data_IF_480614529911
#
_entry.id   IF_480614529911
#
_cell.length_a   1.000
_cell.length_b   1.000
_cell.length_c   1.000
_cell.angle_alpha   90.00
_cell.angle_beta   90.00
_cell.angle_gamma   90.00
#
_symmetry.space_group_name_H-M   'P 1'
#
loop_
_entity.id
_entity.type
_entity.pdbx_description
1 polymer ?
#
# COMPACT_ATOMS: atom_id res chain seq x y z
N UNK A 1 27.26 -95.13 -48.17
CA UNK A 1 27.91 -94.02 -48.62
C UNK A 1 26.90 -92.83 -48.56
N UNK A 2 27.56 -92.03 -47.90
CA UNK A 2 27.30 -90.30 -47.33
C UNK A 2 26.54 -89.58 -48.04
N UNK A 3 24.93 -89.36 -48.07
CA UNK A 3 24.30 -88.25 -48.62
C UNK A 3 24.85 -87.13 -48.10
N UNK A 4 25.28 -86.31 -48.52
CA UNK A 4 25.65 -84.99 -47.85
C UNK A 4 24.78 -84.15 -48.24
N UNK A 5 24.28 -83.29 -46.68
CA UNK A 5 23.53 -81.92 -46.63
C UNK A 5 23.22 -81.02 -47.57
N UNK A 6 22.45 -80.74 -48.35
CA UNK A 6 22.25 -79.45 -48.91
C UNK A 6 22.28 -78.59 -47.82
N UNK A 7 23.19 -77.93 -48.04
CA UNK A 7 23.79 -76.24 -47.14
C UNK A 7 23.18 -75.46 -47.54
N UNK A 8 22.00 -75.15 -47.18
CA UNK A 8 21.39 -73.62 -47.31
C UNK A 8 22.51 -72.56 -47.46
N UNK A 9 23.12 -72.19 -49.30
CA UNK A 9 23.80 -70.91 -49.45
C UNK A 9 22.87 -69.76 -49.11
N UNK A 10 23.12 -68.65 -48.71
CA UNK A 10 21.95 -67.30 -48.33
C UNK A 10 22.82 -66.79 -49.42
N UNK A 11 22.52 -66.62 -50.35
CA UNK A 11 22.83 -65.40 -51.34
C UNK A 11 22.99 -64.24 -51.78
N UNK A 12 21.90 -63.71 -51.08
CA UNK A 12 21.11 -62.51 -50.58
C UNK A 12 20.59 -61.90 -49.40
N UNK A 13 21.00 -60.95 -49.14
CA UNK A 13 20.68 -60.07 -47.56
C UNK A 13 21.09 -58.53 -47.62
N UNK A 14 19.84 -58.12 -47.83
CA UNK A 14 19.16 -56.71 -47.99
C UNK A 14 19.19 -56.55 -46.39
N UNK A 15 19.99 -55.17 -45.89
CA UNK A 15 19.39 -54.51 -44.45
C UNK A 15 17.60 -54.24 -45.00
N UNK A 16 17.30 -54.17 -44.20
CA UNK A 16 15.99 -53.42 -44.19
C UNK A 16 15.54 -53.19 -42.62
N UNK A 17 15.34 -51.53 -42.70
CA UNK A 17 14.54 -51.00 -41.11
C UNK A 17 13.26 -50.76 -41.46
N UNK A 18 13.14 -52.42 -40.05
CA UNK A 18 11.70 -51.90 -39.86
C UNK A 18 11.14 -51.08 -38.95
N UNK A 19 10.60 -49.95 -38.84
CA UNK A 19 10.24 -49.41 -38.08
C UNK A 19 8.73 -50.23 -37.51
N UNK A 20 8.53 -50.24 -35.86
CA UNK A 20 7.91 -50.92 -35.41
C UNK A 20 6.80 -49.83 -34.83
N UNK A 21 5.73 -50.06 -35.84
CA UNK A 21 4.55 -49.00 -34.86
C UNK A 21 3.56 -49.79 -34.45
N UNK A 22 3.28 -49.35 -33.11
CA UNK A 22 2.33 -50.07 -32.35
C UNK A 22 0.66 -50.04 -32.67
N UNK A 23 0.25 -51.28 -33.03
CA UNK A 23 -1.19 -50.97 -33.30
C UNK A 23 -2.21 -50.42 -32.50
N UNK A 24 -3.09 -49.52 -32.92
CA UNK A 24 -4.09 -48.42 -32.57
C UNK A 24 -4.63 -49.33 -30.74
N UNK A 25 -4.84 -50.39 -30.57
CA UNK A 25 -5.47 -50.80 -29.31
C UNK A 25 -4.67 -51.99 -28.45
N UNK A 26 -3.31 -51.68 -28.72
CA UNK A 26 -1.90 -52.33 -27.21
C UNK A 26 -2.18 -51.10 -26.21
N UNK A 27 -1.73 -51.56 -25.65
CA UNK A 27 -1.53 -50.78 -23.87
C UNK A 27 -0.26 -49.91 -24.48
N UNK A 28 0.76 -50.04 -25.22
CA UNK A 28 1.58 -49.07 -25.72
C UNK A 28 1.09 -48.09 -26.53
N UNK A 29 0.09 -48.12 -27.05
CA UNK A 29 -0.71 -47.21 -27.38
C UNK A 29 -1.35 -46.01 -26.72
N UNK A 30 -2.42 -46.49 -25.91
CA UNK A 30 -2.82 -46.14 -24.62
C UNK A 30 -1.37 -45.48 -23.75
N UNK A 31 -0.02 -45.93 -23.50
CA UNK A 31 0.52 -45.35 -22.78
C UNK A 31 0.92 -43.85 -23.52
N UNK A 32 1.40 -44.34 -24.75
CA UNK A 32 1.67 -43.16 -26.07
C UNK A 32 0.40 -41.97 -25.81
N UNK A 33 -0.62 -42.60 -25.82
CA UNK A 33 -1.54 -41.49 -25.67
C UNK A 33 -1.42 -40.77 -24.31
N UNK A 34 -1.89 -41.11 -23.35
CA UNK A 34 -1.80 -40.82 -22.18
C UNK A 34 -0.37 -39.87 -21.91
N UNK A 35 1.22 -40.01 -22.80
CA UNK A 35 1.75 -39.20 -22.61
C UNK A 35 1.70 -38.05 -23.49
N UNK A 36 1.24 -38.15 -24.49
CA UNK A 36 1.23 -36.97 -25.51
C UNK A 36 -0.16 -35.84 -24.55
N UNK A 37 -1.01 -36.92 -23.61
CA UNK A 37 -1.99 -35.91 -22.76
C UNK A 37 -1.39 -35.15 -22.34
N UNK A 38 -0.51 -35.84 -21.06
CA UNK A 38 0.81 -35.44 -19.93
C UNK A 38 1.68 -34.01 -20.66
N UNK A 39 1.43 -34.48 -21.63
CA UNK A 39 3.00 -33.38 -22.52
C UNK A 39 2.31 -32.21 -22.46
N UNK A 40 0.83 -31.93 -22.85
CA UNK A 40 -0.17 -30.70 -23.07
C UNK A 40 -0.54 -30.73 -21.61
N UNK A 41 -1.08 -31.13 -20.74
CA UNK A 41 -1.93 -30.72 -19.46
C UNK A 41 -0.66 -30.32 -18.42
N UNK A 42 0.73 -31.08 -18.21
CA UNK A 42 1.44 -30.61 -17.13
C UNK A 42 1.69 -29.45 -17.86
N UNK A 43 2.43 -28.58 -18.45
CA UNK A 43 3.02 -27.65 -18.61
C UNK A 43 1.43 -26.72 -18.51
N UNK A 44 0.53 -27.37 -19.24
CA UNK A 44 -0.69 -25.86 -18.69
C UNK A 44 -0.90 -25.53 -17.52
N UNK A 45 -1.20 -26.59 -16.64
CA UNK A 45 -1.43 -26.60 -15.39
C UNK A 45 -0.24 -25.80 -14.57
N UNK A 46 1.13 -26.25 -14.78
CA UNK A 46 1.79 -25.40 -14.50
C UNK A 46 2.34 -23.96 -14.68
N UNK A 47 1.71 -23.83 -16.15
CA UNK A 47 1.35 -22.07 -16.45
C UNK A 47 0.44 -21.40 -15.75
N UNK A 48 -1.03 -22.57 -15.12
CA UNK A 48 -1.95 -21.59 -14.49
C UNK A 48 -1.38 -21.27 -13.42
N UNK A 49 -1.05 -22.64 -12.87
CA UNK A 49 -0.64 -22.68 -11.23
C UNK A 49 0.55 -21.48 -10.90
N UNK A 50 1.09 -20.95 -11.92
CA UNK A 50 2.56 -20.17 -11.80
C UNK A 50 1.66 -18.41 -11.67
N UNK A 51 0.34 -18.80 -12.02
CA UNK A 51 -0.30 -17.68 -11.74
C UNK A 51 0.36 -16.81 -13.32
N UNK A 52 1.59 -16.43 -13.80
CA UNK A 52 2.07 -16.07 -15.30
C UNK A 52 3.72 -16.13 -14.63
N UNK A 53 3.67 -16.63 -16.64
CA UNK A 53 4.59 -17.39 -16.58
C UNK A 53 6.08 -16.22 -16.93
N UNK A 54 5.42 -15.30 -16.94
CA UNK A 54 6.75 -13.58 -17.25
C UNK A 54 6.72 -12.58 -16.51
N UNK A 55 5.67 -12.28 -15.87
CA UNK A 55 5.06 -10.94 -15.61
C UNK A 55 6.08 -10.39 -14.61
N UNK A 56 6.48 -9.13 -14.98
CA UNK A 56 7.61 -8.08 -14.34
C UNK A 56 7.20 -7.40 -13.41
N UNK A 57 5.89 -6.76 -14.14
CA UNK A 57 5.24 -5.73 -13.40
C UNK A 57 3.67 -5.76 -13.40
N UNK A 58 2.59 -6.22 -12.59
CA UNK A 58 1.09 -5.73 -12.87
C UNK A 58 0.71 -4.43 -12.33
N UNK A 59 -0.51 -4.01 -12.33
CA UNK A 59 -1.54 -3.03 -12.05
C UNK A 59 -2.79 -3.57 -11.27
N UNK A 60 -3.00 -3.17 -9.97
CA UNK A 60 -3.85 -3.56 -9.29
C UNK A 60 -4.78 -2.29 -8.49
N UNK A 61 -6.01 -2.38 -8.20
CA UNK A 61 -6.56 -1.60 -7.40
C UNK A 61 -6.87 -1.84 -6.18
N UNK A 62 -6.84 -1.13 -5.34
CA UNK A 62 -6.84 -1.63 -3.99
C UNK A 62 -7.52 -0.74 -3.28
N UNK A 63 -8.67 -0.69 -2.02
CA UNK A 63 -9.30 0.42 -1.48
C UNK A 63 -8.66 0.00 -0.02
N UNK A 64 -7.83 0.98 -0.09
CA UNK A 64 -6.81 1.04 1.45
C UNK A 64 -8.12 1.00 2.82
N UNK A 65 -7.58 0.15 4.07
CA UNK A 65 -8.62 0.66 5.23
C UNK A 65 -7.97 1.96 5.68
N UNK A 66 -8.66 3.32 6.00
CA UNK A 66 -8.23 4.25 6.59
C UNK A 66 -9.03 4.68 7.92
N UNK A 67 -8.09 4.57 9.18
CA UNK A 67 -8.44 5.06 10.14
C UNK A 67 -7.65 6.09 10.55
N UNK A 68 -8.64 7.02 11.58
CA UNK A 68 -8.02 8.51 12.19
C UNK A 68 -7.56 7.97 13.70
N UNK A 69 -6.35 8.48 13.52
CA UNK A 69 -5.21 8.33 14.29
C UNK A 69 -5.25 8.80 15.87
N UNK A 70 -6.12 9.78 15.69
CA UNK A 70 -6.60 10.04 17.21
C UNK A 70 -5.05 11.79 17.81
N UNK A 71 -4.29 11.63 16.25
CA UNK A 71 -3.68 12.32 16.69
C UNK A 71 -3.80 13.64 15.84
N UNK A 72 -3.85 15.23 16.22
CA UNK A 72 -4.44 16.07 15.93
C UNK A 72 -3.79 17.60 16.37
N UNK A 73 -3.28 18.44 15.62
CA UNK A 73 -2.55 19.73 15.64
C UNK A 73 -3.19 20.66 15.03
N UNK A 74 -4.19 21.69 15.53
CA UNK A 74 -4.94 22.85 15.30
C UNK A 74 -4.17 23.87 15.85
N UNK A 75 -4.51 25.06 14.34
CA UNK A 75 -4.37 25.98 15.12
C UNK A 75 -5.04 27.04 14.06
N UNK A 76 -5.65 27.93 15.07
CA UNK A 76 -6.78 28.99 14.13
C UNK A 76 -6.54 30.41 14.57
N UNK A 77 -6.06 31.00 13.21
CA UNK A 77 -5.87 32.94 13.48
C UNK A 77 -6.95 33.42 13.57
N UNK A 78 -7.34 34.34 14.49
CA UNK A 78 -8.03 35.88 14.01
C UNK A 78 -7.70 37.21 13.55
N UNK A 79 -8.23 37.79 13.61
CA UNK A 79 -7.26 39.43 12.91
C UNK A 79 -6.64 39.34 13.86
N UNK A 80 -5.92 39.59 15.24
CA UNK A 80 -4.42 39.84 15.81
C UNK A 80 -4.21 38.61 16.46
N UNK A 81 -2.60 38.50 16.85
CA UNK A 81 -1.98 37.40 17.08
C UNK A 81 -2.69 36.95 18.76
N UNK A 82 -3.40 37.81 19.33
CA UNK A 82 -4.13 37.96 20.28
C UNK A 82 -4.93 37.01 20.34
N UNK A 83 -5.64 37.16 18.86
CA UNK A 83 -7.07 36.02 18.86
C UNK A 83 -6.93 34.34 18.31
N UNK A 84 -5.29 34.12 17.89
CA UNK A 84 -5.47 32.83 18.02
C UNK A 84 -5.32 32.11 18.81
N UNK A 85 -5.74 31.04 18.62
CA UNK A 85 -6.21 29.92 19.10
C UNK A 85 -5.81 28.37 18.77
N UNK A 86 -5.36 27.73 19.68
CA UNK A 86 -4.41 26.28 19.06
C UNK A 86 -5.12 25.02 20.39
N UNK A 87 -5.05 24.01 19.78
CA UNK A 87 -4.85 22.48 20.04
C UNK A 87 -4.20 21.78 19.48
N UNK A 88 -3.74 20.85 20.48
CA UNK A 88 -3.16 19.50 20.29
C UNK A 88 -3.41 18.61 21.00
N UNK A 89 -3.61 17.32 19.98
CA UNK A 89 -3.28 15.96 21.41
C UNK A 89 -2.09 15.77 21.65
N UNK A 90 -0.92 15.97 21.23
CA UNK A 90 0.65 15.84 21.59
C UNK A 90 0.65 16.78 22.37
N UNK A 91 1.13 16.06 23.22
CA UNK A 91 2.00 17.34 24.49
C UNK A 91 3.24 18.35 24.33
N UNK A 92 3.90 17.47 23.49
CA UNK A 92 5.07 17.57 22.89
C UNK A 92 4.96 19.10 21.81
N UNK A 93 4.19 18.62 21.33
CA UNK A 93 3.50 20.08 20.27
C UNK A 93 2.80 21.31 21.15
N UNK A 94 2.23 21.41 22.19
CA UNK A 94 1.49 22.08 23.01
C UNK A 94 2.35 23.64 22.89
N UNK A 95 3.93 23.57 23.43
CA UNK A 95 5.11 24.10 23.50
C UNK A 95 4.96 25.22 22.11
N UNK A 96 4.74 24.66 20.86
CA UNK A 96 4.62 25.78 20.08
C UNK A 96 2.84 26.52 19.91
N UNK A 97 1.91 26.07 20.42
CA UNK A 97 0.40 26.58 20.48
C UNK A 97 0.84 28.08 21.38
N UNK A 98 -0.43 28.95 20.49
CA UNK A 98 -0.50 29.84 21.43
C UNK A 98 -0.77 29.96 22.67
N UNK A 99 -0.58 30.94 23.12
CA UNK A 99 -1.30 31.61 24.64
C UNK A 99 -2.10 31.18 25.20
N UNK A 100 -3.39 31.45 24.34
CA UNK A 100 -4.49 31.24 24.47
C UNK A 100 -4.90 29.30 23.46
N UNK A 101 -5.08 28.44 24.40
CA UNK A 101 -5.39 27.27 24.44
C UNK A 101 -7.25 27.05 24.60
N UNK A 102 -7.57 26.28 23.39
CA UNK A 102 -8.85 25.92 23.84
C UNK A 102 -9.33 25.06 23.20
N UNK A 103 -9.95 23.77 24.13
CA UNK A 103 -10.12 22.39 23.74
C UNK A 103 -11.43 22.20 23.05
N UNK A 104 -10.88 21.58 21.57
CA UNK A 104 -12.27 21.54 20.73
C UNK A 104 -13.28 20.06 21.37
N UNK A 105 -14.49 19.69 20.72
CA UNK A 105 -15.32 18.86 20.61
C UNK A 105 -14.71 18.05 19.07
N UNK A 106 -13.73 16.72 19.34
CA UNK A 106 -13.28 16.22 17.96
C UNK A 106 -14.51 15.02 17.73
N UNK A 107 -15.15 14.54 16.77
CA UNK A 107 -16.10 13.58 16.48
C UNK A 107 -15.12 13.68 14.99
N UNK A 108 -15.20 11.97 15.31
CA UNK A 108 -14.90 10.91 13.47
C UNK A 108 -15.82 10.21 13.32
N UNK A 109 -16.45 10.12 11.81
CA UNK A 109 -17.08 8.92 11.79
C UNK A 109 -17.30 8.44 10.43
N UNK A 110 -17.11 6.90 10.01
CA UNK A 110 -16.88 6.51 9.02
C UNK A 110 -18.47 6.40 8.65
N UNK A 111 -18.07 6.46 7.15
CA UNK A 111 -19.80 6.02 6.50
C UNK A 111 -19.24 4.73 5.40
N UNK A 112 -19.98 3.80 5.01
CA UNK A 112 -19.52 2.24 4.14
C UNK A 112 -20.88 2.48 3.62
N UNK A 113 -21.31 2.87 2.50
CA UNK A 113 -22.16 3.11 1.52
C UNK A 113 -22.63 1.93 0.72
N UNK A 114 -21.53 1.27 0.50
CA UNK A 114 -22.15 -0.28 -0.13
C UNK A 114 -21.96 -1.42 0.53
N UNK A 115 -22.30 -1.74 1.84
CA UNK A 115 -21.82 -2.32 3.20
C UNK A 115 -21.09 -3.54 2.89
N UNK A 116 -19.96 -3.03 2.55
CA UNK A 116 -18.41 -4.17 1.99
C UNK A 116 -17.98 -4.52 3.47
N UNK A 117 -17.84 -4.04 4.46
CA UNK A 117 -17.22 -3.80 5.69
C UNK A 117 -15.69 -2.58 5.79
N UNK A 118 -15.64 -2.22 4.62
CA UNK A 118 -15.01 -0.75 4.37
C UNK A 118 -15.08 0.27 4.10
N UNK A 119 -14.37 1.32 4.91
CA UNK A 119 -14.72 3.15 4.63
C UNK A 119 -14.90 3.51 3.53
N UNK A 120 -16.14 4.06 3.51
CA UNK A 120 -16.01 4.59 1.31
C UNK A 120 -15.22 6.30 2.39
N UNK A 121 -16.40 6.65 3.48
CA UNK A 121 -16.10 7.96 3.57
C UNK A 121 -15.27 8.15 4.84
N UNK A 122 -14.76 8.84 4.90
CA UNK A 122 -14.15 9.37 6.74
C UNK A 122 -14.56 10.65 6.62
N UNK A 123 -15.33 11.20 7.98
CA UNK A 123 -15.16 12.66 8.30
C UNK A 123 -15.22 13.18 9.67
N UNK A 124 -14.18 14.00 9.75
CA UNK A 124 -13.42 14.68 10.73
C UNK A 124 -14.07 16.07 11.13
N UNK A 125 -14.88 15.87 12.08
CA UNK A 125 -15.40 17.28 12.61
C UNK A 125 -15.24 17.57 13.72
N UNK A 126 -15.01 19.54 13.61
CA UNK A 126 -14.06 19.69 15.15
C UNK A 126 -14.97 21.20 15.42
N UNK A 127 -15.15 21.02 16.49
CA UNK A 127 -16.12 22.26 17.47
C UNK A 127 -15.56 22.76 17.94
N UNK A 128 -14.89 24.24 17.85
CA UNK A 128 -14.07 24.63 18.72
C UNK A 128 -15.55 25.81 19.76
N UNK A 129 -15.70 25.91 20.67
CA UNK A 129 -15.71 27.04 21.46
C UNK A 129 -15.63 28.26 21.10
N UNK A 130 -16.89 28.80 20.57
CA UNK A 130 -16.70 30.43 20.28
C UNK A 130 -17.41 31.43 20.76
N UNK A 131 -16.42 32.68 21.20
CA UNK A 131 -17.32 33.59 21.96
C UNK A 131 -17.84 34.37 20.93
N UNK A 132 -18.35 34.42 19.57
CA UNK A 132 -18.37 35.30 18.72
C UNK A 132 -17.66 36.10 18.20
N UNK A 133 -16.48 35.27 18.32
CA UNK A 133 -15.38 35.63 17.44
C UNK A 133 -15.12 35.10 16.09
N UNK A 134 -15.10 35.73 15.28
CA UNK A 134 -14.90 35.17 13.61
C UNK A 134 -12.86 34.80 13.60
N UNK A 135 -12.41 33.65 12.83
CA UNK A 135 -11.06 33.89 12.45
C UNK A 135 -11.40 33.66 10.88
N UNK A 136 -9.93 33.93 10.48
CA UNK A 136 -9.58 34.19 9.56
C UNK A 136 -8.34 32.44 8.81
N UNK A 137 -7.84 32.52 9.64
CA UNK A 137 -6.93 31.09 9.09
C UNK A 137 -6.99 29.76 10.02
N UNK A 138 -6.97 28.90 9.49
CA UNK A 138 -6.77 27.38 10.18
C UNK A 138 -5.69 26.57 9.78
N UNK A 139 -4.73 26.50 10.45
CA UNK A 139 -4.04 24.95 10.08
C UNK A 139 -4.31 23.85 11.01
N UNK A 140 -4.48 22.72 10.35
CA UNK A 140 -5.11 21.78 10.78
C UNK A 140 -4.10 20.76 10.11
N UNK A 141 -3.58 19.87 10.93
CA UNK A 141 -2.99 18.17 10.86
C UNK A 141 -3.08 17.42 11.45
N UNK A 142 -3.95 16.63 10.86
CA UNK A 142 -4.55 15.46 11.42
C UNK A 142 -3.73 13.96 10.44
N UNK A 143 -3.71 13.08 11.95
CA UNK A 143 -2.74 12.01 11.60
C UNK A 143 -4.04 10.59 10.74
N UNK A 144 -3.94 9.98 10.02
CA UNK A 144 -4.42 9.05 9.42
C UNK A 144 -3.55 7.71 9.57
N UNK A 145 -3.82 6.64 10.00
CA UNK A 145 -3.66 5.10 9.70
C UNK A 145 -4.11 5.21 8.17
N UNK A 146 -3.42 4.27 7.69
CA UNK A 146 -3.68 3.84 6.11
C UNK A 146 -3.00 2.68 5.67
N UNK A 147 -4.24 1.49 5.83
CA UNK A 147 -3.73 -0.05 5.99
C UNK A 147 -4.00 -0.28 3.96
N UNK A 148 -3.21 -1.01 3.45
CA UNK A 148 -3.11 -1.51 2.18
C UNK A 148 -3.58 -3.13 2.40
N UNK A 149 -4.18 -3.78 1.71
CA UNK A 149 -4.08 -5.15 2.32
C UNK A 149 -4.25 -5.96 0.98
N UNK A 150 -3.74 -7.12 0.54
CA UNK A 150 -3.71 -7.92 -0.52
C UNK A 150 -2.23 -8.25 -0.98
N UNK A 151 -1.83 -8.26 -2.29
CA UNK A 151 -0.63 -8.76 -2.64
C UNK A 151 0.42 -8.02 -2.21
N UNK A 152 -0.22 -6.70 -1.69
CA UNK A 152 1.16 -5.89 -1.10
C UNK A 152 0.73 -5.57 0.29
N UNK A 153 0.68 -6.00 1.16
CA UNK A 153 0.73 -5.64 2.40
C UNK A 153 0.95 -4.82 2.99
N UNK A 154 0.61 -3.29 3.62
CA UNK A 154 1.58 -2.15 4.00
C UNK A 154 0.68 -1.22 4.52
N UNK A 155 1.55 -1.09 5.68
CA UNK A 155 1.59 0.03 7.08
C UNK A 155 1.36 1.15 7.07
N UNK A 156 1.01 2.14 6.59
CA UNK A 156 1.44 3.55 7.05
C UNK A 156 0.93 4.67 7.72
N UNK A 157 1.59 5.30 8.03
CA UNK A 157 0.61 6.74 8.87
C UNK A 157 1.15 8.36 7.99
N UNK A 158 -0.36 8.34 7.75
CA UNK A 158 -0.53 9.83 6.73
C UNK A 158 -0.76 10.79 7.57
N UNK A 159 -0.35 12.14 6.97
CA UNK A 159 -0.56 13.03 7.39
C UNK A 159 -1.40 14.43 6.82
N UNK A 160 -3.06 14.61 6.45
CA UNK A 160 -3.96 15.47 5.81
C UNK A 160 -3.19 16.85 7.09
N UNK A 161 -2.50 17.61 5.70
CA UNK A 161 -2.25 19.00 6.42
C UNK A 161 -3.24 20.11 5.59
N UNK A 162 -3.80 20.51 6.39
CA UNK A 162 -4.94 22.04 5.75
C UNK A 162 -4.10 23.54 6.10
N UNK A 163 -3.97 24.48 5.37
CA UNK A 163 -3.28 25.79 5.71
C UNK A 163 -4.43 26.31 4.95
N UNK A 164 -5.61 27.33 5.64
CA UNK A 164 -6.44 27.81 4.75
C UNK A 164 -6.51 29.24 5.47
N UNK A 165 -6.08 30.26 4.40
CA UNK A 165 -6.55 31.53 4.93
C UNK A 165 -7.46 32.11 4.60
N UNK A 166 -8.41 33.44 5.02
CA UNK A 166 -9.48 33.90 4.64
C UNK A 166 -9.24 35.59 4.57
N UNK A 167 -9.59 36.40 3.74
CA UNK A 167 -10.16 37.36 3.82
C UNK A 167 -10.99 38.42 4.72
N UNK A 168 -11.88 37.21 5.25
CA UNK A 168 -13.49 37.50 5.30
C UNK A 168 -13.29 36.66 7.18
N UNK A 169 -13.97 37.09 8.12
CA UNK A 169 -13.98 36.20 9.34
C UNK A 169 -14.70 35.11 8.77
N UNK A 170 -14.44 33.95 9.13
CA UNK A 170 -15.46 32.81 9.10
C UNK A 170 -15.99 32.26 10.59
N UNK A 171 -16.98 31.87 10.37
CA UNK A 171 -17.39 30.65 12.09
C UNK A 171 -16.90 28.89 11.70
N UNK A 172 -17.05 28.89 10.61
CA UNK A 172 -16.96 27.41 10.06
C UNK A 172 -16.11 27.36 8.74
N UNK A 173 -15.72 25.85 8.74
CA UNK A 173 -15.01 25.48 7.43
C UNK A 173 -15.14 24.10 6.81
N UNK A 174 -15.87 23.87 5.88
CA UNK A 174 -15.91 22.63 4.85
C UNK A 174 -15.16 22.24 3.95
N UNK A 175 -14.22 20.94 4.43
CA UNK A 175 -13.05 20.87 3.11
C UNK A 175 -13.54 19.41 2.73
N UNK A 176 -13.28 18.95 1.15
CA UNK A 176 -13.91 17.59 0.70
C UNK A 176 -12.88 17.48 -0.21
N UNK A 177 -12.24 15.97 0.28
CA UNK A 177 -11.03 15.93 -0.72
C UNK A 177 -11.22 14.45 -0.78
N UNK A 178 -9.98 13.84 -1.63
CA UNK A 178 -9.95 12.55 -2.04
C UNK A 178 -8.76 12.35 -1.75
N UNK A 179 -8.47 10.75 -0.98
CA UNK A 179 -7.11 10.13 -1.18
C UNK A 179 -7.13 9.53 -1.75
N UNK A 180 -5.60 9.62 -2.51
CA UNK A 180 -4.97 8.80 -3.60
C UNK A 180 -3.65 8.40 -3.33
N UNK A 181 -3.40 7.28 -3.20
CA UNK A 181 -1.70 6.57 -3.14
C UNK A 181 -1.16 6.79 -4.56
N UNK A 182 -0.07 7.81 -4.57
CA UNK A 182 0.73 7.96 -5.74
C UNK A 182 2.03 7.36 -5.18
N UNK A 183 2.11 6.14 -5.96
CA UNK A 183 3.24 5.11 -6.31
C UNK A 183 4.25 5.86 -7.32
N UNK A 184 5.70 5.82 -6.31
CA UNK A 184 6.43 6.20 -7.65
C UNK A 184 7.56 4.98 -8.12
N UNK A 185 7.94 4.19 -7.03
CA UNK A 185 8.39 2.90 -7.68
C UNK A 185 7.47 1.73 -7.49
N UNK A 186 7.44 0.03 -8.27
CA UNK A 186 7.42 -0.78 -7.99
C UNK A 186 7.54 -1.48 -6.96
N UNK A 187 6.03 -1.68 -6.18
CA UNK A 187 6.01 -2.50 -5.08
C UNK A 187 6.44 -3.90 -4.86
N UNK A 188 7.36 -4.93 -3.95
CA UNK A 188 7.66 -6.41 -4.27
C UNK A 188 5.90 -6.49 -3.34
N UNK A 189 5.82 -8.09 -3.90
CA UNK A 189 4.80 -8.65 -3.23
C UNK A 189 5.26 -9.19 -2.24
N UNK A 190 4.44 -9.18 -1.14
CA UNK A 190 4.63 -9.18 0.62
C UNK A 190 3.50 -10.10 0.79
N UNK A 191 3.05 -11.11 1.57
CA UNK A 191 2.18 -11.47 2.27
C UNK A 191 2.14 -10.86 3.61
N UNK A 192 3.17 -10.74 4.38
CA UNK A 192 3.54 -9.93 5.54
C UNK A 192 3.10 -8.37 5.27
N UNK A 193 2.73 -8.01 6.18
CA UNK A 193 2.50 -6.56 6.24
C UNK A 193 3.35 -5.81 6.41
N UNK A 194 4.34 -4.99 5.93
CA UNK A 194 5.26 -4.33 5.97
C UNK A 194 5.07 -2.89 6.99
N UNK A 195 5.70 -2.34 7.66
CA UNK A 195 5.41 -1.19 8.22
C UNK A 195 6.18 -0.05 7.52
N UNK A 196 5.88 0.68 6.83
CA UNK A 196 6.09 2.02 6.10
C UNK A 196 5.92 2.40 6.17
N UNK A 197 6.57 3.93 6.80
CA UNK A 197 6.24 4.97 7.92
C UNK A 197 5.67 4.52 8.98
N UNK A 198 5.54 4.06 9.74
CA UNK A 198 4.67 3.27 10.95
C UNK A 198 4.98 4.86 11.79
N UNK A 199 5.79 5.21 12.09
CA UNK A 199 6.21 6.77 13.29
C UNK A 199 5.23 7.35 12.86
N UNK A 200 4.55 8.11 13.98
CA UNK A 200 3.41 9.24 13.73
C UNK A 200 3.89 10.68 13.14
N UNK A 201 3.45 10.94 12.48
CA UNK A 201 4.66 12.03 11.24
C UNK A 201 4.71 13.09 12.49
N UNK A 202 3.31 13.47 13.22
CA UNK A 202 4.01 14.48 14.54
C UNK A 202 4.43 14.35 15.66
N UNK A 203 5.03 12.47 15.91
CA UNK A 203 5.89 12.38 16.72
C UNK A 203 7.21 12.58 17.07
N UNK A 204 7.52 13.71 18.08
CA UNK A 204 8.66 14.50 18.65
C UNK A 204 9.35 13.67 18.94
N UNK A 205 10.81 12.50 18.75
CA UNK A 205 11.36 11.63 19.86
C UNK A 205 12.65 13.00 20.12
N UNK A 206 12.78 13.47 20.89
CA UNK A 206 13.58 14.20 21.77
C UNK A 206 14.81 13.44 22.25
N UNK A 207 15.35 12.52 22.04
CA UNK A 207 16.59 11.48 21.63
C UNK A 207 16.84 11.24 20.56
N UNK A 208 16.02 11.68 19.69
CA UNK A 208 17.11 12.05 18.07
C UNK A 208 18.17 12.44 18.03
N UNK A 209 19.17 12.13 17.13
CA UNK A 209 20.19 13.03 16.78
C UNK A 209 19.72 14.26 16.00
N UNK A 210 18.55 14.22 15.53
CA UNK A 210 17.82 15.41 14.64
C UNK A 210 17.63 16.57 15.09
N UNK A 211 17.05 16.56 16.56
CA UNK A 211 16.79 17.71 17.69
C UNK A 211 18.03 18.94 18.36
N UNK A 212 19.15 18.19 18.78
CA UNK A 212 19.87 19.16 19.21
C UNK A 212 19.98 20.43 18.44
N UNK A 213 20.02 20.50 17.08
CA UNK A 213 20.42 21.46 16.21
C UNK A 213 19.04 22.19 15.58
N UNK A 214 17.70 21.88 15.96
CA UNK A 214 17.04 22.31 15.61
C UNK A 214 15.88 23.21 16.88
N UNK A 215 16.22 23.73 17.55
CA UNK A 215 15.97 24.32 18.44
C UNK A 215 15.77 25.88 18.54
N UNK A 216 14.69 26.77 18.58
CA UNK A 216 13.05 26.26 18.84
C UNK A 216 12.59 25.56 17.60
N UNK A 217 12.08 24.44 18.06
CA UNK A 217 11.46 23.46 16.99
C UNK A 217 9.85 24.18 16.68
N UNK A 218 10.43 24.21 14.80
CA UNK A 218 9.42 24.91 14.37
C UNK A 218 8.81 23.61 13.47
N UNK A 219 7.14 24.55 13.17
CA UNK A 219 6.51 23.35 12.39
C UNK A 219 6.83 22.83 11.13
N UNK A 220 7.59 23.86 10.27
CA UNK A 220 8.02 23.65 9.18
C UNK A 220 9.14 22.57 9.58
N UNK A 221 9.39 23.06 10.58
CA UNK A 221 10.77 21.73 10.63
C UNK A 221 10.32 20.68 10.57
N UNK A 222 9.17 19.98 11.28
CA UNK A 222 8.54 18.75 11.35
C UNK A 222 8.31 18.00 10.27
N UNK A 223 7.45 19.34 9.52
CA UNK A 223 6.70 18.98 8.29
C UNK A 223 7.63 18.39 7.00
N UNK A 224 8.85 19.13 6.87
CA UNK A 224 9.80 19.37 5.97
C UNK A 224 10.53 17.97 6.42
N UNK A 225 10.81 17.27 7.80
CA UNK A 225 11.19 16.16 8.06
C UNK A 225 10.04 14.53 7.64
N UNK A 226 8.97 14.87 7.37
CA UNK A 226 7.51 13.73 7.18
C UNK A 226 8.05 14.27 5.73
N UNK A 227 8.37 15.12 4.83
CA UNK A 227 8.23 15.04 3.56
C UNK A 227 9.72 14.21 3.10
N UNK A 228 11.03 14.86 3.71
CA UNK A 228 11.95 13.89 3.59
C UNK A 228 11.98 12.24 3.85
N UNK A 229 11.21 12.00 4.77
CA UNK A 229 11.03 10.14 5.26
C UNK A 229 10.35 9.81 3.87
N UNK A 230 9.00 10.73 3.00
CA UNK A 230 8.37 9.92 2.25
C UNK A 230 8.89 9.59 0.74
N UNK A 231 10.16 10.17 1.03
CA UNK A 231 11.09 9.73 -0.64
C UNK A 231 12.00 8.09 -0.28
N UNK A 232 12.29 7.87 1.37
CA UNK A 232 13.10 6.83 1.22
C UNK A 232 12.60 5.31 0.96
N UNK A 233 12.66 4.61 0.20
CA UNK A 233 11.76 3.31 0.55
C UNK A 233 13.33 2.80 0.62
N UNK A 234 14.23 1.82 1.38
CA UNK A 234 15.26 1.21 1.04
C UNK A 234 14.59 0.09 0.34
N UNK A 235 15.29 -0.37 -0.93
CA UNK A 235 14.92 -1.73 -1.30
C UNK A 235 15.72 -2.13 -0.56
N UNK A 236 15.45 -3.09 0.02
CA UNK A 236 16.19 -4.53 0.57
C UNK A 236 16.17 -4.96 -0.60
N UNK A 237 17.85 -6.11 -0.53
CA UNK A 237 18.23 -6.75 -1.88
C UNK A 237 17.52 -8.41 -1.98
#
# INVERSE_FOLDING_TARGET
MTLWPFQHVVCHSIAYDRLFVAPRCSTAYCLWVLAVIALVVVPLFATFAADNVWVKESFYRVQPVVTFANELYVLIGGDTTETMVGWSTQPQLQVLLPKQVKVPTVRSSTEDTNRDGIADTLQLSLDFPSEGKTYRSVLLLAVYDVQIQGKVAEQLSSLVALDISSPYGSSGLWVHGQLSFRQKLPLYQSPEARQVYAGSPLDVNWRSNWIPDKQPLSLEELLSRYAQSSVFIPMLP
#
